data_IF_812739284186
#
_entry.id   IF_812739284186
#
_cell.length_a   1.000
_cell.length_b   1.000
_cell.length_c   1.000
_cell.angle_alpha   90.00
_cell.angle_beta   90.00
_cell.angle_gamma   90.00
#
_symmetry.space_group_name_H-M   'P 1'
#
loop_
_entity.id
_entity.type
_entity.pdbx_description
1 polymer ?
#
# COMPACT_ATOMS: atom_id res chain seq x y z
N UNK A 1 4.63 7.51 -26.36
CA UNK A 1 4.12 6.16 -25.63
C UNK A 1 4.12 6.05 -23.88
N UNK A 2 3.07 6.40 -23.52
CA UNK A 2 3.04 6.77 -21.98
C UNK A 2 2.94 5.25 -21.64
N UNK A 3 4.12 4.81 -20.90
CA UNK A 3 3.95 3.75 -20.46
C UNK A 3 3.15 3.36 -19.15
N UNK A 4 1.86 3.22 -19.10
CA UNK A 4 0.90 2.91 -17.75
C UNK A 4 1.08 1.82 -17.10
N UNK A 5 2.30 1.74 -15.75
CA UNK A 5 2.84 0.83 -15.75
C UNK A 5 1.03 0.07 -14.94
N UNK A 6 0.85 -0.85 -15.15
CA UNK A 6 -0.86 -1.54 -14.55
C UNK A 6 0.02 -2.00 -13.07
N UNK A 7 -0.96 -1.31 -12.27
CA UNK A 7 -1.25 -1.06 -10.86
C UNK A 7 -1.16 -2.46 -10.30
N UNK A 8 0.14 -2.70 -9.15
CA UNK A 8 0.21 -4.65 -8.51
C UNK A 8 -1.92 -4.82 -8.07
N UNK A 9 -2.35 -3.25 -7.33
CA UNK A 9 -3.35 -3.75 -7.02
C UNK A 9 -4.63 -3.55 -8.38
N UNK A 10 -5.52 -4.70 -7.95
CA UNK A 10 -6.74 -4.59 -8.84
C UNK A 10 -7.25 -3.05 -8.79
N UNK A 11 -7.79 -2.56 -10.15
CA UNK A 11 -8.92 -1.43 -9.67
C UNK A 11 -10.55 -1.60 -9.33
N UNK A 12 -10.84 -2.32 -9.99
CA UNK A 12 -12.19 -2.32 -9.24
C UNK A 12 -11.97 -2.78 -7.18
N UNK A 13 -11.52 -3.38 -6.17
CA UNK A 13 -11.19 -2.95 -5.51
C UNK A 13 -10.50 -1.51 -5.05
N UNK A 14 -9.61 -1.24 -5.65
CA UNK A 14 -9.73 -0.04 -5.26
C UNK A 14 -10.73 0.95 -5.68
N UNK A 15 -11.08 1.09 -6.32
CA UNK A 15 -12.44 2.01 -6.76
C UNK A 15 -13.26 1.70 -5.62
N UNK A 16 -13.42 0.08 -5.01
CA UNK A 16 -14.71 0.20 -4.30
C UNK A 16 -14.03 0.75 -2.99
N UNK A 17 -12.79 0.90 -2.60
CA UNK A 17 -12.43 1.89 -1.53
C UNK A 17 -13.02 3.48 -1.46
N UNK A 18 -12.76 3.77 -2.42
CA UNK A 18 -13.21 5.62 -2.72
C UNK A 18 -14.61 5.21 -2.26
N UNK A 19 -15.41 4.51 -3.51
CA UNK A 19 -16.70 4.35 -3.24
C UNK A 19 -17.67 4.36 -1.79
N UNK A 20 -16.40 3.67 -0.67
CA UNK A 20 -16.90 3.12 0.54
C UNK A 20 -16.95 4.45 1.12
N UNK A 21 -15.77 5.18 0.77
CA UNK A 21 -15.19 6.70 1.51
C UNK A 21 -16.52 7.84 1.44
N UNK A 22 -17.61 7.73 0.60
CA UNK A 22 -18.75 8.08 0.27
C UNK A 22 -18.80 8.86 -0.91
N UNK A 23 -17.87 8.46 -1.87
CA UNK A 23 -18.26 8.70 -3.57
C UNK A 23 -19.45 7.89 -4.34
N UNK A 24 -20.14 8.42 -4.80
CA UNK A 24 -21.13 8.17 -6.03
C UNK A 24 -20.68 7.35 -7.01
N UNK A 25 -20.13 8.39 -7.62
CA UNK A 25 -19.05 8.06 -9.23
C UNK A 25 -17.49 8.03 -8.49
N UNK A 26 -17.01 7.28 -9.61
CA UNK A 26 -15.31 7.31 -9.22
C UNK A 26 -15.02 7.08 -10.74
N UNK A 27 -13.93 7.99 -11.54
CA UNK A 27 -13.68 7.94 -12.87
C UNK A 27 -12.47 6.94 -12.88
N UNK A 28 -12.09 6.17 -13.75
CA UNK A 28 -11.19 5.06 -13.93
C UNK A 28 -9.81 5.87 -13.56
N UNK A 29 -9.29 7.30 -13.87
CA UNK A 29 -7.80 7.51 -13.56
C UNK A 29 -7.82 7.67 -12.27
N UNK A 30 -9.03 7.75 -11.48
CA UNK A 30 -8.61 7.97 -9.82
C UNK A 30 -8.44 6.99 -9.20
N UNK A 31 -9.00 5.89 -9.84
CA UNK A 31 -8.45 4.66 -9.52
C UNK A 31 -7.19 4.47 -9.33
N UNK A 32 -6.62 4.39 -10.20
CA UNK A 32 -5.36 4.31 -11.09
C UNK A 32 -4.60 4.95 -9.93
N UNK A 33 -4.99 5.78 -9.62
CA UNK A 33 -3.89 7.45 -9.02
C UNK A 33 -4.35 6.61 -7.60
N UNK A 34 -5.10 5.73 -7.09
CA UNK A 34 -5.12 5.64 -5.35
C UNK A 34 -4.48 4.34 -5.58
N UNK A 35 -4.15 3.41 -6.64
CA UNK A 35 -3.67 2.10 -7.02
C UNK A 35 -2.20 2.54 -6.07
N UNK A 36 -1.63 3.42 -6.99
CA UNK A 36 0.13 4.08 -6.98
C UNK A 36 0.10 4.36 -5.96
N UNK A 37 -0.86 5.14 -4.81
CA UNK A 37 -0.39 5.71 -3.86
C UNK A 37 -0.09 4.50 -2.67
N UNK A 38 -1.58 3.96 -2.92
CA UNK A 38 -1.48 2.25 -1.98
C UNK A 38 -0.14 1.57 -2.38
N UNK A 39 0.14 1.28 -2.96
CA UNK A 39 1.30 0.69 -3.82
C UNK A 39 2.63 1.00 -3.24
N UNK A 40 3.03 2.50 -3.44
CA UNK A 40 4.21 2.99 -3.05
C UNK A 40 3.81 3.08 -1.22
N UNK A 41 3.05 2.90 -0.97
CA UNK A 41 2.91 2.80 1.15
C UNK A 41 3.02 1.77 1.16
N UNK A 42 2.85 0.57 0.36
CA UNK A 42 2.81 -0.82 0.68
C UNK A 42 4.22 -1.06 0.49
N UNK A 43 4.82 -0.68 -0.65
CA UNK A 43 5.89 -0.92 -0.71
C UNK A 43 6.83 -0.25 0.25
N UNK A 44 6.74 0.90 1.11
CA UNK A 44 8.10 1.52 2.06
C UNK A 44 7.32 0.50 3.26
N UNK A 45 6.29 0.14 3.81
CA UNK A 45 6.07 -0.87 4.77
C UNK A 45 6.68 -2.10 4.69
N UNK A 46 6.62 -2.51 3.68
CA UNK A 46 7.00 -3.81 3.57
C UNK A 46 8.43 -3.79 3.85
N UNK A 47 9.17 -2.81 3.15
CA UNK A 47 10.72 -2.59 3.64
C UNK A 47 11.15 -2.94 4.66
N UNK A 48 9.98 -2.00 5.44
CA UNK A 48 10.36 -1.44 6.94
C UNK A 48 10.12 -3.28 7.87
N UNK A 49 9.15 -3.93 7.28
CA UNK A 49 9.00 -4.72 7.92
C UNK A 49 9.49 -6.30 7.80
N UNK A 50 10.37 -6.14 6.90
CA UNK A 50 11.38 -7.26 6.05
C UNK A 50 12.42 -6.74 6.92
N UNK A 51 13.08 -5.49 7.55
CA UNK A 51 13.79 -5.36 7.97
C UNK A 51 14.15 -5.59 9.89
N UNK A 52 12.94 -5.72 9.69
CA UNK A 52 12.50 -6.08 11.19
C UNK A 52 12.10 -7.38 11.42
N UNK A 53 12.05 -7.81 10.25
CA UNK A 53 11.73 -9.55 10.86
C UNK A 53 13.34 -10.09 10.28
N UNK A 54 14.25 -9.43 9.84
CA UNK A 54 15.50 -9.70 9.78
C UNK A 54 16.25 -9.19 11.22
N UNK A 55 15.92 -8.35 11.95
CA UNK A 55 16.57 -7.90 13.24
C UNK A 55 15.96 -9.48 13.99
N UNK A 56 14.83 -9.70 14.05
CA UNK A 56 14.24 -10.89 14.66
C UNK A 56 14.92 -12.66 14.15
N UNK A 57 15.75 -12.28 13.62
CA UNK A 57 16.44 -13.84 12.90
C UNK A 57 15.18 -14.36 12.01
N UNK A 58 14.25 -13.76 11.44
CA UNK A 58 12.83 -14.61 10.72
C UNK A 58 13.17 -14.08 9.21
N UNK A 59 12.97 -15.00 8.35
CA UNK A 59 13.15 -14.63 7.03
C UNK A 59 11.64 -14.42 6.56
N UNK A 60 10.33 -14.85 7.42
CA UNK A 60 9.38 -14.30 6.97
C UNK A 60 8.55 -13.44 8.06
N UNK A 61 8.24 -12.45 7.34
CA UNK A 61 7.28 -10.99 7.72
C UNK A 61 6.35 -11.70 8.22
N UNK A 62 5.74 -11.54 9.92
CA UNK A 62 4.59 -11.73 10.59
C UNK A 62 3.73 -10.44 10.49
N UNK A 63 2.57 -10.68 11.05
CA UNK A 63 1.49 -9.34 11.25
C UNK A 63 2.50 -8.66 12.17
N UNK A 64 2.89 -8.74 12.98
CA UNK A 64 3.86 -7.93 14.51
C UNK A 64 4.86 -6.73 13.69
N UNK A 65 5.66 -7.15 12.77
CA UNK A 65 6.87 -6.87 11.82
C UNK A 65 5.89 -5.24 10.97
N UNK A 66 4.15 -5.48 10.17
CA UNK A 66 3.51 -4.55 9.74
C UNK A 66 3.29 -3.70 10.28
N UNK A 67 2.75 -3.97 11.85
CA UNK A 67 1.91 -3.01 12.53
C UNK A 67 3.37 -2.07 13.57
N UNK A 68 4.28 -2.89 13.64
CA UNK A 68 5.36 -1.88 13.81
C UNK A 68 5.99 -1.16 12.99
N UNK A 69 5.91 -1.47 11.71
CA UNK A 69 6.91 -0.85 10.50
C UNK A 69 5.63 0.21 10.27
N UNK A 70 4.30 0.49 9.98
CA UNK A 70 3.21 1.60 10.00
C UNK A 70 3.56 2.55 11.78
N UNK A 71 3.57 2.00 12.67
CA UNK A 71 4.07 2.82 13.90
C UNK A 71 5.69 3.57 13.60
N UNK A 72 6.56 3.17 12.90
CA UNK A 72 7.45 3.83 12.51
C UNK A 72 7.55 4.83 11.43
N UNK A 73 6.91 4.52 10.58
CA UNK A 73 6.94 5.66 9.38
C UNK A 73 5.72 6.93 10.27
N UNK A 74 4.63 6.43 10.95
CA UNK A 74 3.92 7.39 11.29
C UNK A 74 4.72 8.63 12.27
N UNK A 75 5.98 8.13 12.96
CA UNK A 75 6.51 9.20 13.57
C UNK A 75 7.62 9.92 13.30
N UNK A 76 7.71 9.21 11.97
CA UNK A 76 8.92 10.26 10.92
C UNK A 76 8.03 11.35 10.28
N UNK A 77 7.14 11.73 10.24
CA UNK A 77 6.18 12.59 9.27
C UNK A 77 5.68 13.40 10.42
#
# INVERSE_FOLDING_TARGET
MSNQVQPILPLAPVERIIRKAGADRVAEDAGVELAKVLEEYGIEISREAITLAKHAKRTTVKEEDIRLAVARIKKSA
#
